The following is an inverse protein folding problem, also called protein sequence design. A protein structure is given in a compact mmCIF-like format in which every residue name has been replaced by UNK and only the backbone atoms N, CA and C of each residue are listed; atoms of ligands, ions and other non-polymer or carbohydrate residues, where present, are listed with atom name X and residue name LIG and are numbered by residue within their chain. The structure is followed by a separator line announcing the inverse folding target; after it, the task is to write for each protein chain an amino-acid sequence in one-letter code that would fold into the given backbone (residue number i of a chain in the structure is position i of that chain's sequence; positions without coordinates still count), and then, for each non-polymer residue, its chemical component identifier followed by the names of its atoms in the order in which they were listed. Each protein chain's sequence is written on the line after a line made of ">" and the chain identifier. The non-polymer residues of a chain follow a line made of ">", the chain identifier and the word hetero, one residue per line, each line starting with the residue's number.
data_IF_885896106164
#
_entry.id   IF_885896106164
#
_cell.length_a   1.000
_cell.length_b   1.000
_cell.length_c   1.000
_cell.angle_alpha   90.00
_cell.angle_beta   90.00
_cell.angle_gamma   90.00
#
_symmetry.space_group_name_H-M   'P 1'
#
loop_
_entity.id
_entity.type
_entity.pdbx_description
1 polymer ?
#
# COMPACT_ATOMS: atom_id res chain seq x y z
N UNK A 1 11.48 3.77 21.47
CA UNK A 1 12.07 2.13 22.27
C UNK A 1 13.20 2.16 22.34
N UNK A 2 14.02 2.92 22.37
CA UNK A 2 15.66 3.01 22.68
C UNK A 2 16.52 2.87 21.88
N UNK A 3 16.24 2.74 20.65
CA UNK A 3 16.84 2.22 19.35
C UNK A 3 17.28 4.41 18.63
N UNK A 4 18.29 4.37 17.80
CA UNK A 4 18.73 5.48 17.40
C UNK A 4 18.73 4.36 15.96
N UNK A 5 17.79 5.47 15.03
CA UNK A 5 17.09 5.35 13.89
C UNK A 5 17.81 6.73 12.79
N UNK A 6 17.99 5.84 11.81
CA UNK A 6 18.64 6.70 10.50
C UNK A 6 18.24 6.60 9.34
N UNK A 7 17.32 6.88 8.87
CA UNK A 7 16.25 6.84 7.62
C UNK A 7 17.11 7.15 6.00
N UNK A 8 17.90 6.17 5.62
CA UNK A 8 18.11 6.87 4.22
C UNK A 8 17.09 6.56 3.15
N UNK A 9 16.94 7.62 2.47
CA UNK A 9 15.92 8.06 1.77
C UNK A 9 16.38 8.97 0.40
N UNK A 10 15.49 8.25 -0.69
CA UNK A 10 15.74 9.20 -2.44
C UNK A 10 15.96 10.22 -2.02
N UNK A 11 16.65 10.83 -3.40
CA UNK A 11 16.40 12.90 -3.22
C UNK A 11 15.58 12.69 -4.26
N UNK A 12 13.94 11.80 -4.66
CA UNK A 12 12.83 12.06 -4.98
C UNK A 12 11.74 13.14 -3.95
N UNK A 13 11.07 13.96 -4.39
CA UNK A 13 9.87 14.72 -4.11
C UNK A 13 9.45 14.20 -3.23
N UNK A 14 8.42 12.89 -3.32
CA UNK A 14 7.65 12.07 -2.42
C UNK A 14 8.54 11.89 -1.07
N UNK A 15 9.60 11.58 -1.39
CA UNK A 15 10.28 11.17 -0.07
C UNK A 15 10.74 12.06 0.87
N UNK A 16 11.13 13.34 -0.23
CA UNK A 16 11.30 14.64 0.71
C UNK A 16 10.27 15.14 1.56
N UNK A 17 8.87 14.97 0.47
CA UNK A 17 7.60 15.36 1.75
C UNK A 17 7.18 14.36 2.38
N UNK A 18 7.74 13.31 2.30
CA UNK A 18 7.13 12.24 3.78
C UNK A 18 7.77 12.51 5.05
N UNK A 19 9.42 12.70 4.43
CA UNK A 19 10.05 13.39 5.61
C UNK A 19 9.65 14.43 6.69
N UNK A 20 9.24 15.14 6.15
CA UNK A 20 8.64 16.48 6.68
C UNK A 20 7.40 16.51 8.14
N UNK A 21 6.88 15.20 8.38
CA UNK A 21 5.98 15.00 9.09
C UNK A 21 6.45 14.09 10.31
N UNK A 22 8.21 14.09 10.20
CA UNK A 22 9.03 12.92 11.58
C UNK A 22 9.90 14.18 11.60
N UNK A 23 9.96 15.41 11.91
CA UNK A 23 11.45 15.66 12.62
C UNK A 23 11.95 15.30 13.55
N UNK A 24 11.77 14.09 14.18
CA UNK A 24 12.20 13.90 15.15
C UNK A 24 13.33 12.42 14.46
N UNK A 25 13.12 12.15 13.52
CA UNK A 25 14.12 11.29 12.93
C UNK A 25 15.27 11.54 12.14
N UNK A 26 16.56 11.02 12.05
CA UNK A 26 17.85 11.33 11.35
C UNK A 26 17.42 10.86 9.88
N UNK A 27 17.28 11.88 9.24
CA UNK A 27 17.09 11.52 7.65
C UNK A 27 18.38 11.94 7.32
N UNK A 28 18.58 11.14 6.07
CA UNK A 28 20.39 11.02 4.80
C UNK A 28 19.60 10.94 3.56
N UNK A 29 20.28 11.56 2.52
CA UNK A 29 19.88 11.56 1.07
C UNK A 29 21.01 10.94 0.49
N UNK A 30 20.05 9.57 -0.52
CA UNK A 30 21.29 9.19 -1.19
C UNK A 30 20.81 9.13 -2.63
N UNK A 31 21.76 9.52 -3.60
CA UNK A 31 21.17 9.30 -4.94
C UNK A 31 20.57 8.19 -5.36
N UNK A 32 19.08 8.44 -6.10
CA UNK A 32 18.54 7.08 -6.74
C UNK A 32 18.76 7.14 -7.91
N UNK A 33 19.46 5.45 -7.76
CA UNK A 33 20.15 4.89 -8.56
C UNK A 33 18.66 3.78 -9.24
N UNK A 34 18.28 4.23 -10.47
CA UNK A 34 17.51 3.26 -11.23
C UNK A 34 18.33 1.91 -12.34
N UNK A 35 18.04 0.87 -11.77
CA UNK A 35 18.53 -0.38 -12.94
C UNK A 35 18.13 -0.08 -14.40
N UNK A 36 19.49 -0.15 -15.49
CA UNK A 36 19.20 0.46 -17.02
C UNK A 36 18.52 -0.72 -17.53
N UNK A 37 17.68 -0.40 -18.68
CA UNK A 37 17.24 -1.82 -18.99
C UNK A 37 18.33 -2.11 -20.05
N UNK A 38 18.79 -3.22 -20.10
CA UNK A 38 19.76 -4.27 -20.59
C UNK A 38 18.88 -4.43 -22.18
N UNK A 39 20.43 -4.49 -23.17
CA UNK A 39 21.94 -3.78 -23.03
C UNK A 39 21.55 -2.49 -23.73
N UNK A 40 21.86 -1.54 -22.51
CA UNK A 40 22.67 -0.32 -22.83
C UNK A 40 23.63 0.30 -22.68
N UNK A 41 24.65 1.60 -23.45
CA UNK A 41 25.73 2.09 -22.82
C UNK A 41 26.00 2.48 -21.90
N UNK A 42 24.79 3.09 -21.06
CA UNK A 42 24.57 3.69 -20.09
C UNK A 42 24.71 2.45 -18.50
N UNK A 43 25.10 1.24 -18.80
CA UNK A 43 25.67 0.22 -17.91
C UNK A 43 26.88 0.81 -17.03
N UNK A 44 27.80 1.30 -17.97
CA UNK A 44 29.09 1.82 -17.20
C UNK A 44 28.44 3.21 -16.27
N UNK A 45 27.86 4.21 -16.77
CA UNK A 45 27.39 5.26 -15.62
C UNK A 45 26.81 4.57 -14.78
N UNK A 46 25.93 3.72 -14.97
CA UNK A 46 25.46 2.72 -13.63
C UNK A 46 26.33 2.65 -12.69
N UNK A 47 27.51 1.89 -13.32
CA UNK A 47 28.43 1.13 -12.32
C UNK A 47 29.17 1.85 -11.29
N UNK A 48 29.17 3.28 -12.21
CA UNK A 48 30.08 4.35 -11.26
C UNK A 48 29.28 5.11 -9.91
N UNK A 49 28.02 5.33 -10.52
CA UNK A 49 26.65 5.49 -9.70
C UNK A 49 26.59 4.32 -8.59
N UNK A 50 26.50 3.53 -8.76
CA UNK A 50 26.40 2.13 -7.93
C UNK A 50 27.69 2.12 -6.88
N UNK A 51 28.81 2.31 -7.84
CA UNK A 51 29.78 2.39 -6.65
C UNK A 51 30.22 3.29 -5.62
N UNK A 52 29.60 4.60 -6.44
CA UNK A 52 29.60 5.82 -5.28
C UNK A 52 29.01 5.64 -4.15
N UNK A 53 27.22 5.17 -4.67
CA UNK A 53 26.38 4.60 -3.68
C UNK A 53 26.95 3.86 -2.75
N UNK A 54 27.30 2.63 -2.89
CA UNK A 54 28.22 1.79 -1.95
C UNK A 54 29.24 2.32 -1.01
N UNK A 55 30.30 3.38 -1.81
CA UNK A 55 31.16 4.04 -0.93
C UNK A 55 30.46 5.06 0.35
N UNK A 56 29.25 5.65 -0.46
CA UNK A 56 28.88 6.60 0.65
C UNK A 56 27.92 5.96 1.72
N UNK A 57 26.94 4.86 1.49
CA UNK A 57 26.85 3.94 2.31
C UNK A 57 27.15 3.03 3.31
N UNK A 58 28.70 2.80 2.77
CA UNK A 58 29.82 2.14 4.10
C UNK A 58 30.37 3.49 4.77
N UNK A 59 30.36 4.89 4.10
CA UNK A 59 30.60 5.52 5.26
C UNK A 59 29.63 5.87 6.37
N UNK A 60 28.64 6.18 5.60
CA UNK A 60 27.50 6.52 6.54
C UNK A 60 27.16 5.33 7.50
N UNK A 61 27.17 4.24 7.35
CA UNK A 61 27.28 2.91 8.01
C UNK A 61 28.40 3.20 9.56
N UNK A 62 29.65 3.77 9.12
CA UNK A 62 30.66 4.19 10.28
C UNK A 62 30.21 5.33 10.73
N UNK A 63 30.10 6.41 10.55
CA UNK A 63 29.48 7.18 11.09
C UNK A 63 28.18 7.21 12.17
N UNK A 64 27.74 6.35 11.42
CA UNK A 64 26.19 6.32 12.57
C UNK A 64 26.20 4.68 13.51
N UNK A 65 27.68 4.18 12.87
CA UNK A 65 27.72 3.19 13.71
C UNK A 65 26.77 1.58 14.00
N UNK A 66 26.71 1.72 12.87
CA UNK A 66 25.14 0.99 12.47
C UNK A 66 25.13 -0.56 12.97
N UNK A 67 24.15 -1.17 13.69
CA UNK A 67 23.77 -2.38 14.20
C UNK A 67 23.34 -3.68 13.70
N UNK A 68 22.21 -2.65 12.46
CA UNK A 68 20.93 -2.99 11.86
C UNK A 68 21.18 -2.63 10.78
N UNK A 69 21.11 -3.09 9.47
CA UNK A 69 20.74 -2.54 8.63
C UNK A 69 19.39 -3.40 7.64
N UNK A 70 18.58 -2.42 7.62
CA UNK A 70 17.14 -3.06 6.92
C UNK A 70 16.76 -2.41 5.99
N UNK A 71 16.49 -3.02 3.85
CA UNK A 71 16.05 -2.55 3.34
C UNK A 71 14.59 -2.40 3.07
N UNK A 72 14.09 -1.21 2.84
CA UNK A 72 12.35 -1.19 2.42
C UNK A 72 11.98 -1.17 1.85
N UNK A 73 12.49 -1.45 0.59
CA UNK A 73 12.15 -2.15 -1.01
C UNK A 73 12.94 -1.16 -2.25
N UNK A 74 12.87 -1.46 -2.99
CA UNK A 74 13.53 -0.39 -4.17
C UNK A 74 14.95 -0.95 -4.49
N UNK A 75 15.08 0.06 -5.80
CA UNK A 75 16.92 -0.37 -5.79
C UNK A 75 17.75 0.66 -4.59
N UNK A 76 17.30 1.48 -4.57
CA UNK A 76 17.65 2.34 -3.46
C UNK A 76 18.35 1.56 -2.44
N UNK A 77 17.63 0.70 -1.97
CA UNK A 77 18.10 -0.47 -0.90
C UNK A 77 19.44 -1.07 -0.51
N UNK A 78 19.63 -1.74 -2.13
CA UNK A 78 20.42 -2.26 -2.70
C UNK A 78 22.07 -1.65 -1.97
N UNK A 79 22.79 -0.72 -2.20
CA UNK A 79 23.52 -0.21 -1.69
C UNK A 79 24.24 -0.24 -0.35
N UNK A 80 23.15 0.45 0.65
CA UNK A 80 23.18 0.28 2.23
C UNK A 80 23.99 -1.43 2.71
N UNK A 81 22.37 -2.19 1.76
CA UNK A 81 22.21 -3.32 2.14
C UNK A 81 23.85 -4.10 1.89
N UNK A 82 24.14 -3.76 0.59
CA UNK A 82 25.52 -4.53 0.10
C UNK A 82 26.63 -3.66 1.03
N UNK A 83 26.49 -2.86 1.31
CA UNK A 83 27.67 -2.21 2.52
C UNK A 83 28.07 -2.62 3.41
N UNK A 84 26.36 -3.02 4.43
CA UNK A 84 26.88 -3.65 5.62
C UNK A 84 27.08 -5.12 5.28
N UNK A 85 26.68 -6.00 4.29
CA UNK A 85 26.79 -7.49 4.23
C UNK A 85 28.34 -7.45 4.22
N UNK A 86 29.13 -6.24 3.47
CA UNK A 86 30.61 -6.65 3.31
C UNK A 86 31.06 -6.14 4.56
N UNK A 87 30.30 -5.79 5.52
CA UNK A 87 31.07 -5.31 6.49
C UNK A 87 30.59 -6.22 8.13
N UNK A 88 30.03 -7.15 7.74
CA UNK A 88 29.65 -8.06 9.26
C UNK A 88 28.79 -7.93 9.86
N UNK A 89 27.61 -6.58 9.20
CA UNK A 89 27.04 -6.03 9.89
C UNK A 89 25.58 -7.05 9.43
N UNK A 90 24.48 -7.46 10.45
CA UNK A 90 23.16 -8.06 10.03
C UNK A 90 22.41 -7.06 9.06
N UNK A 91 22.14 -7.82 8.11
CA UNK A 91 21.40 -6.96 6.85
C UNK A 91 19.99 -7.89 7.03
N UNK A 92 18.88 -7.07 6.50
CA UNK A 92 17.51 -7.46 5.92
C UNK A 92 16.54 -6.77 4.76
N UNK A 93 16.17 -7.56 3.94
CA UNK A 93 15.16 -6.78 3.19
C UNK A 93 14.13 -6.92 3.69
N UNK A 94 13.15 -6.26 3.56
CA UNK A 94 11.42 -6.51 3.81
C UNK A 94 11.02 -6.14 2.30
N UNK A 95 9.79 -7.13 1.83
CA UNK A 95 9.12 -6.59 0.75
C UNK A 95 7.56 -7.16 1.43
N UNK A 96 6.73 -6.06 0.78
CA UNK A 96 5.56 -6.17 1.41
C UNK A 96 4.87 -7.16 0.18
N UNK A 97 4.84 -7.34 -1.29
CA UNK A 97 3.98 -7.42 -1.83
C UNK A 97 4.11 -9.15 -2.19
N UNK A 98 3.40 -10.19 -2.52
CA UNK A 98 3.02 -11.44 -2.63
C UNK A 98 3.90 -11.80 -3.67
N UNK A 99 3.96 -10.83 -4.90
CA UNK A 99 5.39 -10.98 -5.98
C UNK A 99 6.43 -9.90 -5.72
N UNK A 100 7.70 -10.32 -5.29
CA UNK A 100 8.49 -9.18 -4.89
C UNK A 100 8.96 -9.17 -5.68
N UNK A 101 9.69 -7.47 -5.88
CA UNK A 101 10.27 -6.53 -6.83
C UNK A 101 12.11 -7.37 -7.47
N UNK A 102 12.00 -7.18 -8.41
CA UNK A 102 13.34 -7.58 -8.94
C UNK A 102 14.60 -6.83 -8.02
N UNK A 103 14.63 -5.68 -7.18
CA UNK A 103 15.57 -5.64 -7.17
C UNK A 103 15.66 -5.83 -5.29
N UNK A 104 14.53 -6.35 -4.56
CA UNK A 104 14.38 -6.99 -3.52
C UNK A 104 14.75 -8.60 -3.62
N UNK A 105 14.73 -9.26 -4.59
CA UNK A 105 15.13 -10.50 -5.03
C UNK A 105 17.02 -10.24 -5.06
N UNK A 106 17.62 -9.10 -5.43
CA UNK A 106 18.77 -9.33 -5.58
C UNK A 106 19.26 -8.95 -4.55
N UNK A 107 18.60 -8.23 -3.78
CA UNK A 107 19.39 -7.49 -2.39
C UNK A 107 19.13 -8.65 -1.54
N UNK A 108 18.15 -9.86 -1.17
CA UNK A 108 18.25 -10.81 -0.36
C UNK A 108 19.04 -11.56 -0.64
N UNK A 109 19.90 -12.00 -1.74
CA UNK A 109 21.33 -12.67 -1.57
C UNK A 109 22.18 -12.11 -0.84
N UNK A 110 22.13 -11.00 -0.53
CA UNK A 110 23.38 -10.06 0.74
C UNK A 110 22.72 -10.27 2.09
N UNK A 111 21.69 -10.24 1.83
CA UNK A 111 20.87 -10.56 3.56
C UNK A 111 21.03 -11.91 4.21
N UNK A 112 21.03 -11.35 5.54
CA UNK A 112 21.43 -12.30 6.94
C UNK A 112 19.56 -13.10 6.72
N UNK A 113 18.68 -12.14 6.66
CA UNK A 113 17.47 -13.39 6.52
C UNK A 113 16.23 -12.15 5.60
N UNK A 114 15.03 -12.62 4.81
CA UNK A 114 14.11 -11.38 4.26
C UNK A 114 12.66 -11.20 5.33
N UNK A 115 12.33 -9.95 5.02
CA UNK A 115 11.00 -10.16 5.89
C UNK A 115 9.81 -10.47 5.02
N UNK A 116 8.81 -11.02 5.48
CA UNK A 116 7.72 -11.01 4.66
C UNK A 116 6.78 -10.16 5.03
N UNK A 117 5.87 -9.53 4.06
CA UNK A 117 4.66 -8.79 4.56
C UNK A 117 3.53 -9.58 4.03
N UNK A 118 3.62 -10.75 3.34
CA UNK A 118 3.08 -11.72 2.39
C UNK A 118 3.37 -12.60 2.61
N UNK A 119 3.09 -14.13 3.17
CA UNK A 119 3.80 -15.55 3.09
C UNK A 119 3.80 -16.23 1.77
N UNK A 120 3.69 -15.82 0.77
CA UNK A 120 3.33 -16.13 -0.68
C UNK A 120 4.59 -15.71 -1.13
N UNK A 121 5.15 -14.89 -0.96
CA UNK A 121 6.25 -14.09 -1.53
C UNK A 121 7.52 -15.29 -1.55
N UNK A 122 7.55 -16.25 -0.28
CA UNK A 122 8.64 -16.86 0.08
C UNK A 122 8.74 -17.89 -1.09
N UNK A 123 7.58 -17.64 -1.65
CA UNK A 123 8.48 -19.02 -3.09
C UNK A 123 9.29 -18.34 -3.97
N UNK A 124 10.02 -17.41 -3.90
CA UNK A 124 10.95 -16.06 -4.97
C UNK A 124 11.57 -16.13 -4.27
N UNK A 125 12.37 -16.58 -3.00
CA UNK A 125 13.63 -16.57 -1.77
C UNK A 125 14.11 -17.65 -1.78
N UNK A 126 14.80 -17.87 -0.88
CA UNK A 126 15.51 -18.91 0.07
C UNK A 126 14.56 -18.87 1.31
N UNK A 127 13.57 -20.12 1.61
CA UNK A 127 13.00 -20.27 2.69
C UNK A 127 13.49 -20.32 4.11
N UNK A 128 14.82 -20.74 4.15
CA UNK A 128 15.68 -20.96 5.52
C UNK A 128 15.91 -19.44 5.80
N UNK A 129 16.11 -18.25 4.71
CA UNK A 129 15.88 -17.40 5.24
C UNK A 129 14.61 -15.77 5.45
N UNK A 130 13.97 -17.04 5.38
CA UNK A 130 12.40 -16.00 5.35
C UNK A 130 11.71 -16.15 6.57
N UNK A 131 11.33 -14.82 6.77
CA UNK A 131 10.37 -14.82 8.57
C UNK A 131 9.22 -14.09 8.14
N UNK A 132 8.15 -14.31 8.16
CA UNK A 132 6.97 -13.68 7.98
C UNK A 132 6.83 -12.64 9.43
N UNK A 133 6.69 -11.36 8.78
CA UNK A 133 6.59 -10.32 9.83
C UNK A 133 5.45 -9.65 9.37
N UNK A 134 4.90 -9.67 8.70
CA UNK A 134 3.32 -8.89 8.28
C UNK A 134 3.96 -7.40 7.44
N UNK A 135 3.64 -6.58 7.24
CA UNK A 135 4.14 -4.94 6.58
C UNK A 135 4.07 -4.16 8.11
N UNK A 136 4.32 -3.11 8.28
CA UNK A 136 4.08 -2.63 9.39
C UNK A 136 2.67 -1.43 8.87
N UNK A 137 1.88 -1.55 9.87
CA UNK A 137 0.67 -0.27 9.44
C UNK A 137 1.27 0.80 10.78
N UNK A 138 0.21 1.71 10.19
CA UNK A 138 0.51 3.40 10.87
C UNK A 138 -0.06 3.08 12.16
N UNK A 139 0.56 4.14 13.14
CA UNK A 139 0.09 3.97 14.72
C UNK A 139 -1.20 4.36 14.44
N UNK A 140 -1.55 4.91 13.84
CA UNK A 140 -3.13 5.60 14.35
C UNK A 140 -4.26 4.27 13.72
N UNK A 141 -3.33 3.55 13.14
CA UNK A 141 -4.50 2.36 12.79
C UNK A 141 -4.51 0.98 13.94
N UNK A 142 -3.68 1.32 14.91
CA UNK A 142 -3.58 0.04 15.82
C UNK A 142 -4.86 0.55 17.05
N UNK A 143 -4.94 1.81 16.96
CA UNK A 143 -6.12 2.43 18.02
C UNK A 143 -7.52 2.10 17.27
N UNK A 144 -8.08 0.96 17.39
CA UNK A 144 -9.79 0.62 16.95
C UNK A 144 -10.37 2.07 17.32
N UNK A 145 -11.08 2.61 16.49
CA UNK A 145 -11.94 3.43 16.98
C UNK A 145 -13.11 2.85 16.62
N UNK A 146 -14.10 3.21 17.44
CA UNK A 146 -16.01 3.04 17.43
C UNK A 146 -16.60 3.33 15.84
N UNK A 147 -17.22 2.58 15.66
CA UNK A 147 -17.65 3.03 14.10
C UNK A 147 -18.43 4.06 14.59
N UNK A 148 -19.64 4.21 15.46
CA UNK A 148 -20.16 5.26 15.34
C UNK A 148 -19.87 6.55 15.85
N UNK A 149 -18.70 6.67 16.56
CA UNK A 149 -17.52 7.83 16.50
C UNK A 149 -16.95 8.08 15.19
N UNK A 150 -16.24 6.76 14.48
CA UNK A 150 -15.94 7.41 13.30
C UNK A 150 -16.49 8.21 12.18
N UNK A 151 -18.03 7.76 11.90
CA UNK A 151 -18.88 7.76 11.34
C UNK A 151 -19.25 9.28 11.69
N UNK A 152 -19.18 9.83 13.47
CA UNK A 152 -19.31 11.47 13.27
C UNK A 152 -18.68 12.18 13.32
N UNK A 153 -17.40 11.89 13.02
CA UNK A 153 -15.97 12.65 12.74
C UNK A 153 -16.19 12.97 11.38
N UNK A 154 -16.91 11.98 10.58
CA UNK A 154 -16.72 12.32 9.09
C UNK A 154 -17.66 12.72 8.60
N UNK A 155 -18.58 12.87 9.27
CA UNK A 155 -20.14 13.41 8.83
C UNK A 155 -21.02 12.27 8.35
N UNK A 156 -20.87 11.18 8.50
CA UNK A 156 -21.59 10.33 7.41
C UNK A 156 -22.56 9.48 8.61
N UNK A 157 -23.58 8.38 7.94
CA UNK A 157 -24.95 8.66 8.38
C UNK A 157 -25.07 7.27 9.56
N UNK A 158 -25.48 7.21 10.78
CA UNK A 158 -25.08 6.21 11.63
C UNK A 158 -25.92 4.72 11.30
N UNK A 159 -27.30 5.46 10.25
CA UNK A 159 -27.80 4.17 10.24
C UNK A 159 -28.42 3.13 8.86
N UNK A 160 -27.29 3.77 8.22
CA UNK A 160 -26.97 3.44 6.50
C UNK A 160 -25.75 2.92 6.70
N UNK A 161 -25.64 1.85 5.40
CA UNK A 161 -24.12 0.89 5.17
C UNK A 161 -23.45 1.80 4.94
N UNK A 162 -21.89 1.57 4.58
CA UNK A 162 -20.91 2.91 4.19
C UNK A 162 -19.70 1.81 3.27
N UNK A 163 -19.82 2.20 2.00
CA UNK A 163 -18.69 1.60 1.03
C UNK A 163 -17.72 3.10 0.71
N UNK A 164 -16.66 2.40 1.35
CA UNK A 164 -15.52 3.46 1.52
C UNK A 164 -14.72 2.84 0.29
N UNK A 165 -14.51 4.26 -0.77
CA UNK A 165 -13.64 3.91 -2.41
C UNK A 165 -12.49 4.49 -2.05
N UNK A 166 -11.19 3.96 -2.52
CA UNK A 166 -10.12 4.48 -2.18
C UNK A 166 -9.12 4.07 -3.36
N UNK A 167 -8.71 4.70 -4.07
CA UNK A 167 -7.90 5.03 -5.58
C UNK A 167 -6.64 4.33 -5.49
N UNK A 168 -6.27 4.74 -3.84
CA UNK A 168 -4.27 5.26 -3.53
C UNK A 168 -4.18 6.54 -3.68
N UNK A 169 -2.82 7.02 -3.60
CA UNK A 169 -2.19 8.55 -3.61
C UNK A 169 -2.16 9.34 -5.04
N UNK A 170 -2.25 8.05 -6.05
CA UNK A 170 -2.10 8.78 -7.18
C UNK A 170 -3.73 9.02 -7.92
N UNK A 171 -4.74 8.46 -7.31
CA UNK A 171 -6.19 8.93 -7.70
C UNK A 171 -6.11 7.56 -8.60
N UNK A 172 -7.30 7.68 -9.11
CA UNK A 172 -7.79 6.23 -9.77
C UNK A 172 -9.16 6.56 -10.48
N UNK A 173 -8.79 7.39 -11.47
CA UNK A 173 -10.14 8.32 -12.16
C UNK A 173 -11.44 8.05 -13.15
N UNK A 174 -10.66 6.51 -13.31
CA UNK A 174 -11.40 5.19 -14.46
C UNK A 174 -12.13 4.09 -13.05
N UNK A 175 -11.46 3.86 -12.01
CA UNK A 175 -12.40 3.79 -11.19
C UNK A 175 -13.58 4.16 -10.36
N UNK A 176 -13.25 5.69 -10.48
CA UNK A 176 -14.24 6.60 -9.60
C UNK A 176 -15.37 6.73 -10.62
N UNK A 177 -14.94 6.75 -11.70
CA UNK A 177 -16.05 7.13 -12.45
C UNK A 177 -16.87 5.76 -12.98
N UNK A 178 -16.97 4.15 -12.80
CA UNK A 178 -17.49 3.09 -12.65
C UNK A 178 -17.79 3.55 -11.14
N UNK A 179 -17.36 3.53 -10.10
CA UNK A 179 -17.78 3.99 -8.73
C UNK A 179 -19.09 4.66 -9.03
N UNK A 180 -19.05 5.80 -9.44
CA UNK A 180 -20.24 7.24 -9.31
C UNK A 180 -21.24 6.23 -10.48
N UNK A 181 -20.93 5.56 -11.36
CA UNK A 181 -22.50 5.21 -12.02
C UNK A 181 -22.81 4.15 -10.87
N UNK A 182 -22.47 3.06 -10.30
CA UNK A 182 -22.65 2.24 -9.45
C UNK A 182 -23.55 2.62 -8.31
N UNK A 183 -22.68 4.08 -8.16
CA UNK A 183 -23.68 4.45 -6.42
C UNK A 183 -24.90 4.91 -7.00
N UNK A 184 -25.42 5.72 -7.99
CA UNK A 184 -26.79 5.77 -9.10
C UNK A 184 -27.26 4.20 -8.66
N UNK A 185 -26.59 3.16 -8.71
CA UNK A 185 -27.82 2.04 -9.00
C UNK A 185 -27.99 1.71 -7.16
N UNK A 186 -27.24 2.08 -5.91
CA UNK A 186 -27.13 1.95 -5.08
C UNK A 186 -27.61 2.92 -3.91
N UNK A 187 -28.32 4.11 -4.32
CA UNK A 187 -28.57 5.17 -3.89
C UNK A 187 -29.20 4.22 -2.67
N UNK A 188 -30.60 3.37 -2.50
CA UNK A 188 -31.33 3.01 -1.71
C UNK A 188 -30.28 2.00 -0.57
N UNK A 189 -29.59 1.73 -1.15
CA UNK A 189 -28.75 -0.09 0.01
C UNK A 189 -27.40 0.88 0.74
N UNK A 190 -26.72 2.22 0.18
CA UNK A 190 -25.54 2.38 1.01
C UNK A 190 -25.10 3.41 0.65
N UNK A 191 -24.76 3.94 1.23
CA UNK A 191 -23.63 5.62 1.06
C UNK A 191 -22.89 5.57 1.23
N UNK A 192 -21.79 6.47 -0.19
CA UNK A 192 -20.29 6.50 -0.35
C UNK A 192 -19.54 7.31 -0.37
N UNK A 193 -18.21 6.68 0.43
CA UNK A 193 -16.97 8.11 1.20
C UNK A 193 -16.27 7.36 0.06
N UNK A 194 -15.91 8.70 -0.76
CA UNK A 194 -15.09 8.74 -1.79
C UNK A 194 -13.77 9.52 -1.73
N UNK A 195 -12.79 8.43 -1.90
CA UNK A 195 -11.38 8.88 -1.43
C UNK A 195 -10.61 9.29 -2.88
N UNK A 196 -10.81 10.70 -3.47
CA UNK A 196 -11.28 10.83 -5.06
C UNK A 196 -8.94 11.15 -5.14
N UNK A 197 -8.36 11.68 -4.32
CA UNK A 197 -7.24 12.42 -4.61
C UNK A 197 -7.41 13.43 -5.27
N UNK A 198 -6.29 14.33 -5.34
CA UNK A 198 -6.50 16.07 -5.64
C UNK A 198 -6.91 15.62 -6.84
N UNK A 199 -6.47 14.98 -7.65
CA UNK A 199 -5.94 15.33 -9.25
C UNK A 199 -7.51 15.34 -9.56
N UNK A 200 -8.55 14.13 -9.43
CA UNK A 200 -10.33 13.85 -9.73
C UNK A 200 -10.97 14.79 -8.73
N UNK A 201 -10.78 15.56 -7.36
CA UNK A 201 -11.30 15.66 -6.44
C UNK A 201 -12.77 16.86 -7.21
N UNK A 202 -12.25 17.99 -8.10
CA UNK A 202 -12.84 18.97 -8.74
C UNK A 202 -14.40 17.82 -9.62
N UNK A 203 -13.99 17.03 -10.51
CA UNK A 203 -14.48 16.56 -11.44
C UNK A 203 -15.78 16.03 -10.86
N UNK A 204 -15.44 14.50 -9.84
CA UNK A 204 -16.22 14.04 -9.01
C UNK A 204 -17.06 14.36 -8.16
N UNK A 205 -16.38 15.41 -7.20
CA UNK A 205 -18.01 16.37 -6.57
C UNK A 205 -18.85 16.88 -7.67
N UNK A 206 -18.55 17.48 -8.74
CA UNK A 206 -19.74 17.83 -9.69
C UNK A 206 -20.28 17.10 -9.82
N UNK A 207 -19.89 15.83 -10.04
CA UNK A 207 -20.38 14.54 -10.83
C UNK A 207 -21.78 14.11 -10.17
N UNK A 208 -21.17 14.40 -8.69
CA UNK A 208 -22.14 13.70 -7.19
C UNK A 208 -23.34 14.50 -6.81
N UNK A 209 -22.77 15.46 -7.46
CA UNK A 209 -23.50 17.24 -6.78
C UNK A 209 -25.06 16.75 -6.43
N UNK A 210 -25.62 15.92 -7.00
CA UNK A 210 -26.75 15.56 -7.08
C UNK A 210 -27.50 14.11 -6.55
N UNK A 211 -26.43 13.78 -5.76
CA UNK A 211 -26.87 12.21 -4.90
C UNK A 211 -25.85 12.45 -3.36
N UNK A 212 -27.52 12.77 -2.86
CA UNK A 212 -27.09 13.28 -1.04
C UNK A 212 -26.07 11.75 -0.27
N UNK A 213 -26.31 10.93 -0.97
CA UNK A 213 -25.33 9.47 -0.18
C UNK A 213 -24.42 9.10 -0.84
N UNK A 214 -23.78 10.16 -1.52
CA UNK A 214 -22.46 9.84 -1.83
C UNK A 214 -21.41 11.33 -1.06
N UNK A 215 -20.22 11.14 -0.12
CA UNK A 215 -19.58 11.66 0.15
C UNK A 215 -18.06 11.96 -0.25
N UNK A 216 -17.80 13.09 -0.89
CA UNK A 216 -16.92 12.93 -1.58
C UNK A 216 -15.13 13.72 -0.49
N UNK A 217 -14.42 13.41 -0.48
CA UNK A 217 -13.29 13.83 -0.19
C UNK A 217 -11.77 13.87 -0.84
N UNK A 218 -10.92 14.96 -0.81
CA UNK A 218 -10.08 14.90 -1.90
C UNK A 218 -9.02 13.76 -1.08
N UNK A 219 -8.35 14.41 0.07
CA UNK A 219 -7.88 13.43 1.07
C UNK A 219 -7.97 13.05 2.19
N UNK A 220 -7.77 12.15 2.53
CA UNK A 220 -8.35 11.47 4.32
C UNK A 220 -6.63 11.14 5.00
N UNK A 221 -7.05 12.32 6.17
CA UNK A 221 -5.84 12.44 6.96
C UNK A 221 -5.78 11.11 7.79
N UNK A 222 -6.88 11.19 8.49
CA UNK A 222 -7.80 10.12 9.20
C UNK A 222 -8.10 8.42 8.55
N UNK A 223 -7.44 8.41 7.77
CA UNK A 223 -7.54 6.83 7.52
C UNK A 223 -8.45 5.63 8.16
N UNK A 224 -8.15 5.95 9.90
CA UNK A 224 -8.15 4.66 10.73
C UNK A 224 -9.52 4.91 10.89
N UNK A 225 -10.03 6.32 10.81
CA UNK A 225 -11.85 6.69 10.74
C UNK A 225 -12.57 6.17 9.87
N UNK A 226 -12.01 6.41 8.44
CA UNK A 226 -12.63 5.92 7.38
C UNK A 226 -13.35 4.70 7.14
N UNK A 227 -11.89 3.87 7.61
CA UNK A 227 -12.01 2.19 7.57
C UNK A 227 -12.92 2.12 8.85
N UNK A 228 -12.90 2.52 9.90
CA UNK A 228 -14.07 2.13 10.91
C UNK A 228 -15.21 2.40 10.82
N UNK A 229 -15.48 3.43 9.82
CA UNK A 229 -16.61 4.48 9.23
C UNK A 229 -17.30 2.98 8.49
N UNK A 230 -16.55 2.54 7.74
CA UNK A 230 -16.92 1.82 6.70
C UNK A 230 -17.17 0.27 7.14
N UNK A 231 -18.49 -0.47 6.07
CA UNK A 231 -18.85 -1.79 5.96
C UNK A 231 -18.29 -2.54 4.93
N UNK A 232 -17.89 -2.14 3.89
CA UNK A 232 -17.27 -3.10 3.20
C UNK A 232 -15.86 -1.70 2.50
N UNK A 233 -14.78 -2.30 1.24
CA UNK A 233 -14.28 -0.94 0.82
C UNK A 233 -14.07 -1.71 -0.97
N UNK A 234 -14.15 -0.60 -1.09
CA UNK A 234 -13.79 -1.00 -2.98
C UNK A 234 -11.98 -0.15 -3.08
N UNK A 235 -11.07 -0.79 -3.65
CA UNK A 235 -9.77 -0.21 -3.29
C UNK A 235 -9.20 -1.05 -4.76
N UNK A 236 -7.37 -0.15 -4.88
CA UNK A 236 -6.72 -0.59 -5.30
C UNK A 236 -6.14 -1.60 -4.30
N UNK A 237 -5.09 -2.45 -5.12
CA UNK A 237 -4.60 -3.35 -4.27
C UNK A 237 -3.23 -3.45 -3.68
N UNK A 238 -3.01 -2.89 -3.64
CA UNK A 238 -1.00 -1.96 -3.14
C UNK A 238 -1.10 -2.50 -1.79
N UNK A 239 -0.08 -3.38 -1.52
CA UNK A 239 0.23 -3.76 -0.11
C UNK A 239 0.26 -3.46 1.46
N UNK A 240 0.24 -2.13 1.18
CA UNK A 240 -0.23 -0.79 2.30
C UNK A 240 -1.29 -1.03 2.68
N UNK A 241 -2.16 -0.78 1.37
CA UNK A 241 -4.20 -0.64 2.09
C UNK A 241 -4.62 -2.07 2.03
N UNK A 242 -4.09 -3.54 1.45
CA UNK A 242 -3.94 -4.89 1.82
C UNK A 242 -3.79 -5.19 3.22
N UNK A 243 -2.58 -4.05 4.16
CA UNK A 243 -2.40 -4.70 5.05
C UNK A 243 -3.29 -4.02 6.31
N UNK A 244 -3.61 -2.19 5.65
CA UNK A 244 -4.39 -2.11 6.54
C UNK A 244 -5.91 -2.32 6.58
N UNK A 245 -6.41 -2.99 5.33
CA UNK A 245 -7.46 -3.48 5.43
C UNK A 245 -7.52 -4.92 6.12
N UNK A 246 -6.87 -5.66 5.91
CA UNK A 246 -6.61 -7.17 6.90
C UNK A 246 -6.53 -7.00 8.75
N UNK A 247 -5.38 -5.17 8.63
CA UNK A 247 -5.51 -4.97 10.25
C UNK A 247 -7.13 -4.65 10.60
N UNK A 248 -7.88 -4.26 9.77
CA UNK A 248 -8.93 -3.77 10.22
C UNK A 248 -9.96 -4.30 10.03
N UNK A 249 -9.75 -5.74 9.70
CA UNK A 249 -10.87 -6.97 9.21
C UNK A 249 -12.04 -6.39 8.42
N UNK A 250 -11.81 -6.04 6.68
CA UNK A 250 -12.85 -4.82 6.01
C UNK A 250 -12.64 -5.91 5.02
N UNK A 251 -14.18 -6.49 4.25
CA UNK A 251 -14.24 -7.17 3.56
C UNK A 251 -14.40 -5.93 2.48
N UNK A 252 -13.30 -6.52 0.96
CA UNK A 252 -13.44 -5.66 0.30
C UNK A 252 -13.47 -6.56 -1.32
N UNK A 253 -13.56 -5.34 -2.54
CA UNK A 253 -13.79 -5.84 -3.86
C UNK A 253 -12.48 -5.09 -4.32
N UNK A 254 -11.65 -6.12 -4.78
CA UNK A 254 -10.15 -5.33 -5.15
C UNK A 254 -10.06 -4.70 -6.60
N UNK A 255 -9.46 -4.16 -6.63
CA UNK A 255 -9.75 -3.21 -8.42
C UNK A 255 -7.93 -3.01 -8.96
N UNK A 256 -7.10 -4.18 -8.91
CA UNK A 256 -5.95 -4.35 -9.05
C UNK A 256 -4.90 -3.05 -10.09
N UNK A 257 -4.21 -2.15 -10.32
CA UNK A 257 -4.19 -1.00 -10.48
C UNK A 257 -3.22 -1.81 -11.82
N UNK A 258 -4.27 -1.67 -13.18
CA UNK A 258 -3.44 -2.31 -14.30
C UNK A 258 -2.41 -1.74 -14.84
N UNK A 259 -1.21 -0.73 -14.79
CA UNK A 259 -0.24 -0.55 -14.75
C UNK A 259 0.75 -0.53 -13.92
N UNK A 260 0.45 -1.04 -12.96
CA UNK A 260 1.76 -2.12 -11.77
C UNK A 260 2.46 -3.16 -12.52
N UNK A 261 3.82 -2.45 -11.62
CA UNK A 261 4.83 -3.59 -12.91
C UNK A 261 4.56 -4.71 -12.39
N UNK A 262 5.27 -5.69 -12.91
CA UNK A 262 5.14 -6.88 -12.89
C UNK A 262 3.89 -7.53 -12.88
N UNK A 263 2.75 -6.87 -12.99
CA UNK A 263 1.40 -7.11 -11.95
C UNK A 263 1.00 -7.54 -10.52
N UNK A 264 2.26 -6.60 -9.39
CA UNK A 264 2.35 -7.50 -8.22
C UNK A 264 1.22 -6.91 -7.76
N UNK A 265 0.18 -6.06 -8.20
CA UNK A 265 -1.05 -5.29 -7.40
C UNK A 265 -2.28 -6.80 -7.76
N UNK A 266 -2.11 -7.47 -8.25
CA UNK A 266 -3.20 -8.62 -8.87
C UNK A 266 -2.82 -9.72 -8.29
N UNK A 267 -1.44 -10.10 -7.95
CA UNK A 267 -0.88 -11.13 -7.24
C UNK A 267 -1.38 -10.60 -5.93
N UNK A 268 -1.08 -9.20 -5.10
CA UNK A 268 -1.47 -9.28 -3.97
C UNK A 268 -3.17 -9.44 -4.03
N UNK A 269 -3.79 -9.04 -4.89
CA UNK A 269 -5.05 -9.18 -4.98
C UNK A 269 -5.52 -10.82 -4.52
N UNK A 270 -4.90 -11.49 -5.34
CA UNK A 270 -5.27 -12.87 -5.46
C UNK A 270 -5.20 -13.76 -4.06
N UNK A 271 -4.15 -13.19 -3.52
CA UNK A 271 -4.21 -13.82 -1.65
C UNK A 271 -5.17 -13.31 -0.96
N UNK A 272 -5.70 -12.32 -1.00
CA UNK A 272 -6.87 -11.80 0.12
C UNK A 272 -8.17 -12.64 -0.99
N UNK A 273 -8.07 -12.50 -2.19
CA UNK A 273 -9.71 -13.53 -2.45
C UNK A 273 -9.53 -14.75 -2.41
N UNK A 274 -8.35 -15.30 -2.18
CA UNK A 274 -8.22 -17.05 -2.39
C UNK A 274 -8.36 -16.87 -0.30
N UNK A 275 -8.43 -16.13 0.16
CA UNK A 275 -8.59 -16.39 1.55
C UNK A 275 -9.92 -15.99 1.92
N UNK A 276 -10.85 -15.46 1.07
CA UNK A 276 -12.27 -15.27 1.23
C UNK A 276 -12.21 -13.77 1.56
N UNK A 277 -11.42 -12.87 1.65
CA UNK A 277 -11.37 -11.64 2.73
C UNK A 277 -11.92 -10.80 1.58
N UNK A 278 -11.79 -11.26 0.13
CA UNK A 278 -12.17 -10.02 -0.53
C UNK A 278 -12.57 -10.71 -2.16
N UNK A 279 -13.13 -9.94 -3.12
CA UNK A 279 -13.32 -10.25 -4.61
C UNK A 279 -12.35 -9.54 -4.98
N UNK A 280 -11.74 -9.86 -6.13
CA UNK A 280 -11.02 -9.06 -7.49
C UNK A 280 -11.42 -9.04 -8.65
N UNK A 281 -11.68 -7.86 -9.17
CA UNK A 281 -12.01 -7.75 -10.95
C UNK A 281 -10.84 -6.80 -11.02
N UNK A 282 -10.65 -7.01 -12.65
CA UNK A 282 -9.52 -6.26 -13.35
C UNK A 282 -10.36 -5.15 -13.69
N UNK A 283 -10.20 -4.04 -13.46
CA UNK A 283 -10.29 -2.47 -14.59
C UNK A 283 -10.63 -2.55 -15.64
N UNK A 284 -10.12 -4.01 -16.38
CA UNK A 284 -10.52 -3.52 -18.00
C UNK A 284 -11.48 -4.05 -18.60
N UNK A 285 -12.11 -4.76 -17.40
CA UNK A 285 -13.12 -5.79 -17.60
C UNK A 285 -14.76 -5.36 -16.92
N UNK A 286 -13.61 -4.59 -15.80
CA UNK A 286 -14.86 -3.93 -14.53
C UNK A 286 -16.29 -3.17 -15.36
N UNK A 287 -17.49 -3.23 -14.67
CA UNK A 287 -18.47 -2.39 -14.90
C UNK A 287 -18.83 -1.93 -13.97
N UNK A 288 -19.81 -0.97 -13.85
CA UNK A 288 -20.83 -0.23 -12.94
C UNK A 288 -21.83 -1.06 -12.38
N UNK A 289 -22.24 -1.90 -13.07
CA UNK A 289 -23.27 -3.15 -12.57
C UNK A 289 -21.84 -4.39 -11.59
N UNK A 290 -21.26 -4.73 -12.18
CA UNK A 290 -20.32 -5.80 -11.25
C UNK A 290 -19.87 -5.03 -9.82
N UNK A 291 -19.31 -3.65 -9.82
CA UNK A 291 -19.96 -2.90 -8.75
C UNK A 291 -20.93 -3.15 -7.91
N UNK A 292 -22.25 -2.69 -8.61
CA UNK A 292 -23.18 -2.51 -8.20
C UNK A 292 -23.95 -4.28 -7.55
N UNK A 293 -23.89 -5.04 -8.41
CA UNK A 293 -24.02 -6.80 -8.04
C UNK A 293 -23.14 -6.85 -6.43
N UNK A 294 -22.02 -6.64 -6.63
CA UNK A 294 -20.96 -7.09 -5.87
C UNK A 294 -21.66 -6.44 -3.72
N UNK A 295 -21.74 -5.21 -4.34
CA UNK A 295 -22.76 -4.62 -3.09
C UNK A 295 -23.74 -5.01 -2.70
N UNK A 296 -24.28 -5.28 -3.58
CA UNK A 296 -26.01 -6.07 -3.32
C UNK A 296 -25.74 -7.43 -2.73
N UNK A 297 -25.02 -8.25 -3.27
CA UNK A 297 -24.74 -9.16 -2.07
C UNK A 297 -23.91 -9.04 -1.19
N UNK A 298 -22.69 -8.75 -0.97
CA UNK A 298 -22.47 -8.35 0.07
C UNK A 298 -23.30 -7.93 1.53
N UNK A 299 -23.40 -6.59 1.05
CA UNK A 299 -24.39 -5.57 2.25
C UNK A 299 -26.16 -6.17 2.46
N UNK A 300 -26.47 -7.23 2.06
CA UNK A 300 -27.74 -7.66 1.99
C UNK A 300 -27.30 -8.91 2.88
N UNK A 301 -26.00 -9.54 2.96
CA UNK A 301 -26.23 -10.80 3.21
C UNK A 301 -25.19 -10.32 4.04
N UNK A 302 -25.66 -10.58 5.56
CA UNK A 302 -24.70 -10.22 6.91
C UNK A 302 -23.72 -11.53 7.12
N UNK A 303 -23.91 -12.56 6.63
CA UNK A 303 -23.14 -13.64 7.28
C UNK A 303 -22.19 -13.57 6.05
N UNK A 304 -22.29 -13.27 4.81
CA UNK A 304 -21.26 -13.49 4.15
C UNK A 304 -20.29 -12.25 4.41
N UNK A 305 -20.68 -10.82 4.66
CA UNK A 305 -19.93 -9.81 5.12
C UNK A 305 -19.58 -10.14 6.24
N UNK A 306 -20.09 -10.86 7.15
CA UNK A 306 -19.23 -11.14 8.41
C UNK A 306 -18.18 -12.08 8.12
N UNK A 307 -18.62 -13.14 7.42
CA UNK A 307 -17.21 -14.47 6.89
C UNK A 307 -16.14 -13.74 6.05
N UNK A 308 -15.95 -12.35 5.48
CA UNK A 308 -15.46 -11.76 4.53
C UNK A 308 -14.42 -11.20 5.56
N UNK A 309 -14.79 -10.53 6.52
CA UNK A 309 -14.44 -9.39 7.70
C UNK A 309 -13.27 -10.57 8.37
N UNK A 310 -14.01 -11.71 8.97
CA UNK A 310 -12.99 -12.91 9.30
C UNK A 310 -12.02 -13.19 8.61
N UNK A 311 -12.26 -13.17 7.29
CA UNK A 311 -11.06 -13.92 6.44
C UNK A 311 -10.24 -12.69 6.33
N UNK A 312 -10.28 -11.64 6.49
CA UNK A 312 -8.99 -10.70 6.09
C UNK A 312 -8.35 -10.16 7.22
#
# INVERSE_FOLDING_TARGET
>A
RGHRVTLLISQKKVDAQASKNYGDLDFRTIEAIAMPKIPSLSLLGFGVRLYKAIRFSRHLLDEVEADVVIGMGGFTSFPPVYAAHRKGIRTYVHDSNALPGKANRMTAKCCTNVLLGIEEARHYFNPAKCIVTGTPVRQEMVARKDKNEARAELNLPQDRRVALVMGGSQGARNLNSLVIEAARQCADLCDFLIITGSADFARVSQLTADMPHVHVIEFCSAMAAAYAAADVVISRSGASSLTELAHMGKAALLVPYPFAADDHQAHNARVFAAHGAARMMRENTLTSDDIAAFLNEVLKDSSLLASMNECA
#
